data_IF_051285916527
#
_entry.id   IF_051285916527
#
_cell.length_a   1.000
_cell.length_b   1.000
_cell.length_c   1.000
_cell.angle_alpha   90.00
_cell.angle_beta   90.00
_cell.angle_gamma   90.00
#
_symmetry.space_group_name_H-M   'P 1'
#
loop_
_entity.id
_entity.type
_entity.pdbx_description
1 polymer ?
#
# COMPACT_ATOMS: atom_id res chain seq x y z
N UNK A 1 3.11 20.02 -54.63
CA UNK A 1 2.71 20.12 -52.88
C UNK A 1 2.76 21.37 -52.19
N UNK A 2 1.54 21.64 -51.69
CA UNK A 2 1.46 23.11 -51.49
C UNK A 2 1.84 23.06 -50.12
N UNK A 3 2.57 24.29 -49.78
CA UNK A 3 3.22 24.00 -48.70
C UNK A 3 2.36 25.44 -47.53
N UNK A 4 1.27 24.93 -46.82
CA UNK A 4 0.32 25.35 -46.22
C UNK A 4 0.62 26.47 -45.15
N UNK A 5 0.53 27.90 -45.23
CA UNK A 5 1.38 28.45 -44.32
C UNK A 5 0.90 27.97 -42.87
N UNK A 6 2.01 28.29 -42.43
CA UNK A 6 1.78 27.90 -40.77
C UNK A 6 1.10 28.87 -40.13
N UNK A 7 0.02 29.06 -39.33
CA UNK A 7 -1.00 29.85 -38.58
C UNK A 7 -0.56 30.32 -37.33
N UNK A 8 -0.30 31.24 -36.55
CA UNK A 8 0.25 31.36 -35.07
C UNK A 8 -0.91 30.45 -34.06
N UNK A 9 -1.65 30.06 -34.78
CA UNK A 9 -2.95 29.22 -33.45
C UNK A 9 -2.45 27.67 -33.73
N UNK A 10 -1.39 27.42 -35.06
CA UNK A 10 -0.31 25.95 -35.13
C UNK A 10 0.08 25.58 -33.82
N UNK A 11 0.83 26.58 -33.80
CA UNK A 11 2.12 26.91 -32.92
C UNK A 11 1.93 26.90 -31.49
N UNK A 12 0.25 27.53 -31.29
CA UNK A 12 0.09 27.57 -29.57
C UNK A 12 -0.88 26.07 -30.09
N UNK A 13 -0.88 25.47 -30.56
CA UNK A 13 -1.75 24.27 -30.36
C UNK A 13 0.01 23.39 -29.87
N UNK A 14 0.50 23.17 -30.78
CA UNK A 14 1.81 22.71 -31.11
C UNK A 14 2.41 22.83 -29.48
N UNK A 15 3.07 23.94 -28.66
CA UNK A 15 3.33 23.72 -27.22
C UNK A 15 2.29 23.29 -26.54
N UNK A 16 1.22 24.14 -26.32
CA UNK A 16 0.27 24.06 -25.42
C UNK A 16 -0.21 22.57 -24.88
N UNK A 17 -0.28 21.84 -26.08
CA UNK A 17 -0.64 20.43 -25.86
C UNK A 17 0.61 19.55 -24.87
N UNK A 18 1.68 19.43 -25.11
CA UNK A 18 2.36 19.18 -24.49
C UNK A 18 2.98 19.04 -22.99
N UNK A 19 2.66 20.28 -22.92
CA UNK A 19 2.91 20.98 -21.32
C UNK A 19 1.87 21.00 -20.43
N UNK A 20 0.27 20.63 -21.16
CA UNK A 20 -0.70 20.31 -20.46
C UNK A 20 -0.63 18.81 -20.15
N UNK A 21 -0.01 17.95 -20.98
CA UNK A 21 0.36 16.78 -20.81
C UNK A 21 1.56 16.22 -19.84
N UNK A 22 2.18 16.87 -19.36
CA UNK A 22 3.69 17.37 -18.69
C UNK A 22 2.87 17.47 -17.10
N UNK A 23 1.76 18.52 -17.22
CA UNK A 23 1.61 18.81 -16.18
C UNK A 23 0.53 17.49 -15.20
N UNK A 24 -0.62 16.86 -16.41
CA UNK A 24 -1.32 16.03 -16.14
C UNK A 24 -0.66 14.73 -15.93
N UNK A 25 0.19 14.41 -16.30
CA UNK A 25 1.27 12.99 -15.76
C UNK A 25 1.71 13.42 -14.76
N UNK A 26 2.47 15.03 -14.41
CA UNK A 26 2.79 14.90 -12.67
C UNK A 26 1.77 15.20 -11.59
N UNK A 27 0.33 15.34 -12.00
CA UNK A 27 -0.60 15.68 -11.70
C UNK A 27 -1.54 14.06 -11.30
N UNK A 28 -0.89 13.17 -11.84
CA UNK A 28 -1.79 11.82 -11.58
C UNK A 28 -0.87 11.02 -10.23
N UNK A 29 -0.03 11.30 -9.83
CA UNK A 29 0.98 10.78 -9.03
C UNK A 29 -0.28 11.65 -7.42
N UNK A 30 -0.76 12.62 -7.00
CA UNK A 30 -1.21 12.98 -6.25
C UNK A 30 -2.87 13.02 -6.11
N UNK A 31 -3.42 12.94 -7.32
CA UNK A 31 -4.84 12.02 -7.70
C UNK A 31 -4.83 10.53 -7.19
N UNK A 32 -3.87 9.66 -7.53
CA UNK A 32 -4.41 8.85 -7.02
C UNK A 32 -3.86 8.38 -5.94
N UNK A 33 -3.19 8.99 -4.89
CA UNK A 33 -3.30 9.64 -3.73
C UNK A 33 -4.32 9.85 -2.68
N UNK A 34 -5.00 10.49 -3.18
CA UNK A 34 -6.58 11.17 -2.89
C UNK A 34 -7.55 10.11 -3.46
N UNK A 35 -7.54 9.49 -4.07
CA UNK A 35 -8.22 8.47 -4.46
C UNK A 35 -8.45 6.82 -3.66
N UNK A 36 -6.69 6.92 -3.56
CA UNK A 36 -6.76 5.57 -2.42
C UNK A 36 -6.95 5.66 -1.10
N UNK A 37 -6.63 7.47 -0.87
CA UNK A 37 -7.72 7.72 0.63
C UNK A 37 -9.15 7.51 0.90
N UNK A 38 -9.93 8.11 -0.24
CA UNK A 38 -11.31 8.18 -0.31
C UNK A 38 -11.83 7.17 -0.58
N UNK A 39 -11.78 6.15 -1.17
CA UNK A 39 -11.56 4.16 -1.61
C UNK A 39 -10.78 3.41 -0.45
N UNK A 40 -10.65 3.81 -0.39
CA UNK A 40 -9.24 3.01 1.11
C UNK A 40 -9.11 1.85 0.06
N UNK A 41 -8.77 2.10 -1.33
CA UNK A 41 -7.78 1.06 -2.30
C UNK A 41 -6.19 0.62 -1.72
N UNK A 42 -6.53 -0.85 -1.92
CA UNK A 42 -4.76 -0.96 -1.62
C UNK A 42 -4.38 -1.01 -0.06
N UNK A 43 -5.50 -0.79 0.85
CA UNK A 43 -5.08 -0.72 1.84
C UNK A 43 -3.70 -0.23 2.73
N UNK A 44 -3.33 0.59 2.19
CA UNK A 44 -2.33 1.66 2.49
C UNK A 44 -2.30 2.38 3.79
N UNK A 45 -2.18 2.09 4.81
CA UNK A 45 -2.41 2.38 6.11
C UNK A 45 -1.39 3.88 5.92
N UNK A 46 -2.47 5.26 6.02
CA UNK A 46 -1.38 6.77 5.57
C UNK A 46 -0.28 6.44 6.90
N UNK A 47 0.68 6.78 5.81
CA UNK A 47 1.95 7.29 7.24
C UNK A 47 1.43 8.16 7.83
N UNK A 48 1.50 7.47 9.38
CA UNK A 48 1.14 8.07 10.53
C UNK A 48 2.10 8.99 11.23
N UNK A 49 2.12 10.23 10.31
CA UNK A 49 3.48 11.21 10.54
C UNK A 49 3.80 11.89 12.33
N UNK A 50 2.92 11.39 13.28
CA UNK A 50 3.11 11.77 14.30
C UNK A 50 2.80 9.07 14.93
N UNK A 51 3.67 9.37 15.75
CA UNK A 51 3.60 8.18 16.95
C UNK A 51 2.31 8.50 17.36
N UNK A 52 1.39 8.39 17.23
CA UNK A 52 0.31 8.80 17.81
C UNK A 52 0.04 7.56 19.39
N UNK A 53 0.72 8.64 20.55
CA UNK A 53 0.71 7.69 22.22
C UNK A 53 -0.80 7.32 22.05
N UNK A 54 -0.48 5.83 21.70
CA UNK A 54 -2.23 5.08 22.10
C UNK A 54 -2.02 5.05 23.39
N UNK A 55 -2.98 5.48 24.14
CA UNK A 55 -3.80 5.23 25.52
C UNK A 55 -4.12 3.59 25.47
N UNK A 56 -3.53 2.24 26.10
CA UNK A 56 -3.45 1.05 25.68
C UNK A 56 -4.60 1.12 26.61
N UNK A 57 -6.13 1.02 25.79
CA UNK A 57 -6.93 0.30 26.63
C UNK A 57 -6.73 -1.04 26.60
N UNK A 58 -7.04 -1.67 28.04
CA UNK A 58 -7.08 -3.43 28.67
C UNK A 58 -7.91 -4.18 28.53
N UNK A 59 -9.09 -3.56 28.57
CA UNK A 59 -10.48 -3.90 28.05
C UNK A 59 -10.46 -4.43 26.78
N UNK A 60 -9.92 -3.97 25.88
CA UNK A 60 -10.53 -4.55 23.95
C UNK A 60 -9.31 -5.84 23.89
N UNK A 61 -9.80 -6.83 23.87
CA UNK A 61 -9.03 -8.09 23.54
C UNK A 61 -9.43 -8.52 22.18
N UNK A 62 -8.62 -8.76 20.80
CA UNK A 62 -8.43 -9.01 19.76
C UNK A 62 -7.72 -10.37 19.92
N UNK A 63 -8.51 -11.66 18.97
CA UNK A 63 -7.92 -12.55 18.58
C UNK A 63 -7.18 -12.43 17.43
N UNK A 64 -6.26 -12.56 17.74
CA UNK A 64 -5.03 -13.01 16.39
C UNK A 64 -4.56 -14.50 16.28
N UNK A 65 -5.25 -15.09 14.66
CA UNK A 65 -4.59 -16.03 14.26
C UNK A 65 -3.63 -16.19 13.39
N UNK A 66 -2.99 -17.35 13.68
CA UNK A 66 -1.67 -17.33 12.95
C UNK A 66 -1.62 -18.25 12.19
N UNK A 67 -1.70 -18.10 10.52
CA UNK A 67 -1.64 -19.11 9.63
C UNK A 67 0.05 -19.17 8.91
N UNK A 68 0.09 -20.00 7.86
CA UNK A 68 1.22 -20.87 7.76
C UNK A 68 1.05 -22.00 6.60
N UNK A 69 1.19 -21.50 5.66
CA UNK A 69 1.59 -22.09 4.34
C UNK A 69 2.56 -22.19 3.33
N UNK A 70 3.00 -23.40 2.98
CA UNK A 70 4.12 -23.87 2.21
C UNK A 70 3.94 -24.47 0.79
N UNK A 71 4.38 -24.07 -0.15
CA UNK A 71 4.54 -24.68 -1.44
C UNK A 71 4.71 -26.05 -1.55
N UNK A 72 3.76 -26.88 -2.53
CA UNK A 72 3.98 -28.43 -2.53
C UNK A 72 5.40 -28.66 -2.73
N UNK A 73 6.25 -29.85 -2.23
CA UNK A 73 7.55 -29.28 -2.47
C UNK A 73 8.39 -28.99 -1.52
N UNK A 74 7.95 -28.09 -1.21
CA UNK A 74 8.72 -27.10 -0.15
C UNK A 74 9.81 -28.42 1.35
N UNK A 75 11.00 -28.47 1.51
CA UNK A 75 11.82 -30.04 2.29
C UNK A 75 11.18 -29.38 3.69
N UNK A 76 11.18 -28.16 3.99
CA UNK A 76 11.08 -27.72 5.75
C UNK A 76 9.23 -27.51 5.93
N UNK A 77 9.00 -28.76 7.23
CA UNK A 77 7.77 -28.60 7.93
C UNK A 77 7.70 -27.40 8.83
N UNK A 78 6.59 -26.04 7.75
CA UNK A 78 7.00 -24.71 9.22
C UNK A 78 5.59 -24.30 9.29
N UNK A 79 5.51 -24.09 10.94
CA UNK A 79 4.09 -23.88 11.05
C UNK A 79 4.00 -22.80 12.45
N UNK A 80 2.97 -22.34 13.08
CA UNK A 80 3.00 -21.90 13.91
C UNK A 80 3.36 -22.49 15.24
N UNK A 81 3.71 -21.96 16.45
CA UNK A 81 3.79 -23.31 17.60
C UNK A 81 2.60 -23.07 18.53
N UNK A 82 1.63 -21.68 18.24
CA UNK A 82 0.02 -21.52 18.60
C UNK A 82 -0.62 -21.34 17.76
N UNK A 83 -2.29 -21.74 17.41
CA UNK A 83 -2.52 -21.34 16.13
C UNK A 83 -2.92 -19.85 16.38
N UNK A 84 -3.25 -19.54 18.08
CA UNK A 84 -4.09 -18.28 18.14
C UNK A 84 -3.39 -17.78 19.45
N UNK A 85 -3.95 -16.12 19.60
CA UNK A 85 -3.48 -16.16 20.67
C UNK A 85 -4.50 -14.66 21.14
N UNK A 86 -4.98 -14.10 22.37
CA UNK A 86 -5.91 -13.15 22.51
C UNK A 86 -4.74 -12.21 22.71
N UNK A 87 -4.89 -11.07 22.14
CA UNK A 87 -4.12 -9.42 22.15
C UNK A 87 -4.86 -8.37 22.90
N UNK A 88 -3.95 -7.24 23.90
CA UNK A 88 -4.45 -5.93 23.87
C UNK A 88 -3.96 -5.13 22.90
N UNK A 89 -4.32 -4.58 22.01
CA UNK A 89 -3.91 -3.38 20.94
C UNK A 89 -2.65 -2.78 21.49
N UNK A 90 -1.21 -2.49 21.13
CA UNK A 90 -0.38 -1.66 22.19
C UNK A 90 0.66 -2.34 23.08
N UNK A 91 0.46 -3.33 23.49
CA UNK A 91 1.52 -4.67 23.81
C UNK A 91 1.96 -5.33 23.13
N UNK A 92 3.72 -5.96 23.57
CA UNK A 92 4.32 -6.80 23.08
C UNK A 92 3.91 -8.23 23.05
N UNK A 93 4.04 -8.69 21.96
CA UNK A 93 3.84 -10.31 22.22
C UNK A 93 5.19 -10.62 21.29
N UNK A 94 5.04 -12.26 22.25
CA UNK A 94 6.44 -12.50 21.30
C UNK A 94 5.94 -14.45 20.81
N UNK A 95 6.01 -14.33 19.62
CA UNK A 95 5.28 -15.62 19.06
C UNK A 95 6.51 -16.38 18.28
N UNK A 96 6.54 -17.94 18.81
CA UNK A 96 7.18 -18.48 18.09
C UNK A 96 6.70 -19.51 16.90
N UNK A 97 8.05 -19.68 15.87
CA UNK A 97 7.12 -20.46 14.97
C UNK A 97 8.04 -21.96 14.76
N UNK A 98 7.63 -22.87 14.35
CA UNK A 98 8.24 -24.35 14.46
C UNK A 98 8.76 -24.90 12.55
N UNK A 99 9.97 -25.29 12.85
CA UNK A 99 10.55 -25.45 11.66
C UNK A 99 11.23 -26.59 11.34
N UNK A 100 11.05 -27.45 10.28
CA UNK A 100 11.43 -28.71 11.06
C UNK A 100 12.10 -29.37 9.61
N UNK A 101 13.27 -29.60 9.45
CA UNK A 101 13.65 -30.45 8.17
C UNK A 101 13.45 -31.99 8.49
N UNK A 102 12.89 -32.50 7.37
CA UNK A 102 12.72 -34.14 7.23
C UNK A 102 14.12 -34.74 6.57
#
# INVERSE_FOLDING_TARGET
>A
MERKKITKGFWIKLVSVPILMFFFAFALVPIYEVLCDITGFNGTTGRVEAEQQYEVNEERLVTVSFFSSTMPGFPVQFGPKVNSIEVVPGKFYTVSYVAKNN
#
